data_IF_578918951185
#
_entry.id   IF_578918951185
#
_cell.length_a   1.000
_cell.length_b   1.000
_cell.length_c   1.000
_cell.angle_alpha   90.00
_cell.angle_beta   90.00
_cell.angle_gamma   90.00
#
_symmetry.space_group_name_H-M   'P 1'
#
loop_
_entity.id
_entity.type
_entity.pdbx_description
1 polymer ?
#
# COMPACT_ATOMS: atom_id res chain seq x y z
N UNK A 1 -3.97 -7.30 -11.87
CA UNK A 1 -5.31 -7.10 -10.73
C UNK A 1 -4.44 -7.42 -9.85
N UNK A 2 -3.98 -6.27 -8.95
CA UNK A 2 -3.28 -6.12 -7.16
C UNK A 2 -4.45 -5.85 -6.47
N UNK A 3 -5.97 -5.68 -6.59
CA UNK A 3 -6.91 -5.49 -5.74
C UNK A 3 -7.33 -6.61 -4.41
N UNK A 4 -6.67 -7.26 -4.71
CA UNK A 4 -6.62 -8.48 -3.19
C UNK A 4 -5.49 -8.78 -2.56
N UNK A 5 -4.21 -7.83 -2.78
CA UNK A 5 -3.09 -7.47 -1.93
C UNK A 5 -3.60 -7.02 -0.31
N UNK A 6 -3.37 -7.40 0.59
CA UNK A 6 -2.81 -6.57 1.91
C UNK A 6 -1.62 -6.81 2.61
N UNK A 7 -0.84 -5.78 3.17
CA UNK A 7 0.20 -5.64 3.44
C UNK A 7 -0.22 -5.92 5.44
N UNK A 8 0.34 -6.18 5.97
CA UNK A 8 0.23 -6.78 7.78
C UNK A 8 1.49 -6.71 8.32
N UNK A 9 1.59 -5.39 8.84
CA UNK A 9 2.97 -4.99 9.40
C UNK A 9 3.08 -5.90 10.90
N UNK A 10 3.64 -6.37 10.99
CA UNK A 10 4.08 -7.04 11.92
C UNK A 10 5.00 -6.73 13.07
N UNK A 11 4.59 -7.42 14.58
CA UNK A 11 4.85 -6.69 15.62
C UNK A 11 6.28 -7.36 15.96
N UNK A 12 7.14 -7.06 16.81
CA UNK A 12 8.35 -7.42 17.72
C UNK A 12 8.83 -8.91 17.30
N UNK A 13 7.64 -10.06 17.65
CA UNK A 13 7.67 -11.49 17.17
C UNK A 13 7.29 -11.65 16.21
N UNK A 14 8.12 -11.64 14.92
CA UNK A 14 7.35 -11.61 13.53
C UNK A 14 7.04 -12.99 13.34
N UNK A 15 7.99 -14.13 14.10
CA UNK A 15 7.85 -15.41 14.09
C UNK A 15 6.69 -15.91 14.19
N UNK A 16 6.03 -15.60 15.29
CA UNK A 16 5.16 -15.76 15.78
C UNK A 16 3.69 -15.12 15.22
N UNK A 17 3.93 -13.77 14.63
CA UNK A 17 2.83 -13.13 13.84
C UNK A 17 2.69 -13.75 12.86
N UNK A 18 4.00 -14.36 12.10
CA UNK A 18 3.76 -14.66 10.72
C UNK A 18 2.77 -16.44 10.82
N UNK A 19 3.32 -16.92 12.05
CA UNK A 19 2.78 -18.69 12.27
C UNK A 19 0.97 -18.44 12.96
N UNK A 20 0.93 -17.10 13.47
CA UNK A 20 -0.42 -17.31 13.73
C UNK A 20 -1.35 -16.52 12.51
N UNK A 21 -0.91 -15.38 11.80
CA UNK A 21 -1.59 -15.23 10.33
C UNK A 21 -1.50 -16.66 9.38
N UNK A 22 -0.44 -17.20 9.24
CA UNK A 22 -1.42 -18.66 8.84
C UNK A 22 -2.17 -19.60 9.38
N UNK A 23 -1.95 -19.85 10.37
CA UNK A 23 -2.80 -20.52 10.84
C UNK A 23 -4.31 -19.95 10.91
N UNK A 24 -4.99 -18.76 11.03
CA UNK A 24 -5.98 -18.22 10.62
C UNK A 24 -6.42 -18.06 8.94
N UNK A 25 -5.58 -18.13 8.33
CA UNK A 25 -5.69 -17.83 6.58
C UNK A 25 -6.05 -18.46 6.34
N UNK A 26 -5.74 -20.44 6.77
CA UNK A 26 -6.16 -21.83 6.53
C UNK A 26 -7.27 -22.35 7.47
N UNK A 27 -7.57 -21.98 8.59
CA UNK A 27 -8.49 -22.79 9.21
C UNK A 27 -9.32 -21.82 9.47
N UNK A 28 -9.62 -20.37 8.98
CA UNK A 28 -10.55 -19.92 9.56
C UNK A 28 -11.83 -19.30 8.43
N UNK A 29 -12.80 -18.18 8.34
CA UNK A 29 -13.26 -17.58 7.25
C UNK A 29 -12.24 -16.57 6.35
N UNK A 30 -10.84 -16.27 6.86
CA UNK A 30 -10.19 -15.49 6.06
C UNK A 30 -9.28 -16.22 5.26
N UNK A 31 -9.44 -16.86 4.03
CA UNK A 31 -9.09 -17.65 3.09
C UNK A 31 -8.36 -17.19 2.07
N UNK A 32 -6.84 -17.31 2.33
CA UNK A 32 -5.73 -16.48 1.34
C UNK A 32 -4.35 -16.97 1.93
N UNK A 33 -3.36 -16.43 1.50
CA UNK A 33 -2.00 -17.03 1.66
C UNK A 33 -0.95 -16.04 1.68
N UNK A 34 -0.33 -16.03 2.25
CA UNK A 34 0.86 -15.06 2.43
C UNK A 34 2.18 -15.06 1.33
N UNK A 35 2.10 -14.22 0.15
CA UNK A 35 2.88 -14.65 -1.00
C UNK A 35 3.87 -13.69 -0.92
N UNK A 36 4.63 -13.19 -0.06
CA UNK A 36 6.01 -12.22 0.74
C UNK A 36 5.56 -12.14 2.17
N UNK A 37 6.81 -12.05 2.11
CA UNK A 37 7.03 -11.42 3.60
C UNK A 37 8.70 -11.23 4.09
N UNK A 38 8.44 -9.96 5.04
CA UNK A 38 9.93 -10.12 5.76
C UNK A 38 9.86 -9.83 7.37
N UNK A 39 11.22 -9.16 8.22
CA UNK A 39 10.89 -9.08 9.71
C UNK A 39 9.57 -8.18 10.13
N UNK A 40 9.36 -7.41 9.43
CA UNK A 40 8.23 -5.89 9.31
C UNK A 40 6.79 -5.90 8.61
N UNK A 41 7.12 -7.10 7.73
CA UNK A 41 5.79 -6.86 6.91
C UNK A 41 5.58 -8.18 6.05
N UNK A 42 4.25 -8.55 5.93
CA UNK A 42 3.88 -9.97 5.48
C UNK A 42 3.01 -9.24 4.23
N UNK A 43 2.93 -9.73 2.70
CA UNK A 43 1.98 -9.38 1.78
C UNK A 43 0.83 -10.59 1.93
N UNK A 44 -0.35 -10.55 2.26
CA UNK A 44 -1.46 -11.61 2.11
C UNK A 44 -2.18 -11.29 0.58
N UNK A 45 -2.36 -12.51 -0.06
CA UNK A 45 -3.84 -12.21 -0.73
C UNK A 45 -4.70 -13.18 -0.20
N UNK A 46 -5.65 -12.52 -0.36
CA UNK A 46 -7.15 -13.20 -0.05
C UNK A 46 -7.53 -13.58 -1.50
N UNK A 47 -8.33 -15.05 -0.79
CA UNK A 47 -9.62 -15.42 -1.76
C UNK A 47 -10.64 -14.46 -2.54
N UNK A 48 -11.54 -13.97 -1.04
CA UNK A 48 -12.50 -13.52 -1.67
C UNK A 48 -13.08 -12.49 -1.00
N UNK A 49 -12.15 -12.29 0.43
CA UNK A 49 -12.34 -11.18 1.36
C UNK A 49 -13.12 -10.08 0.81
N UNK A 50 -12.10 -9.72 -0.51
CA UNK A 50 -12.46 -7.91 -0.71
C UNK A 50 -14.08 -7.70 -1.68
N UNK A 51 -14.55 -9.04 -1.90
CA UNK A 51 -16.25 -8.95 -2.50
C UNK A 51 -17.18 -8.55 -1.57
N UNK A 52 -16.64 -9.18 -0.26
CA UNK A 52 -18.14 -8.65 0.91
C UNK A 52 -17.38 -6.91 0.76
N UNK A 53 -19.03 -5.88 0.36
CA UNK A 53 -19.29 -4.95 0.69
C UNK A 53 -18.32 -4.58 1.91
N UNK A 54 -18.70 -5.08 2.85
CA UNK A 54 -18.68 -4.89 4.57
C UNK A 54 -17.10 -5.75 5.08
N UNK A 55 -16.47 -5.87 4.02
CA UNK A 55 -14.78 -6.44 4.08
C UNK A 55 -14.11 -5.48 5.37
N UNK A 56 -13.90 -4.18 5.43
CA UNK A 56 -13.50 -3.24 6.37
C UNK A 56 -13.71 -4.25 7.70
N UNK A 57 -15.11 -3.96 7.82
CA UNK A 57 -15.28 -4.95 9.31
C UNK A 57 -14.73 -5.87 10.09
N UNK A 58 -14.86 -7.43 8.28
CA UNK A 58 -13.78 -8.29 8.87
C UNK A 58 -12.59 -8.13 8.68
N UNK A 59 -11.52 -7.14 8.15
CA UNK A 59 -10.13 -6.72 8.78
C UNK A 59 -10.13 -6.06 9.79
N UNK A 60 -10.96 -5.29 10.41
CA UNK A 60 -10.87 -5.27 11.93
C UNK A 60 -10.79 -6.23 12.63
N UNK A 61 -11.96 -7.28 12.83
CA UNK A 61 -12.22 -8.38 13.44
C UNK A 61 -10.72 -9.25 13.56
N UNK A 62 -10.34 -9.22 12.09
CA UNK A 62 -8.84 -10.15 11.78
C UNK A 62 -7.87 -9.33 12.56
N UNK A 63 -7.81 -8.30 12.79
CA UNK A 63 -6.67 -7.25 13.42
C UNK A 63 -7.20 -7.58 14.73
N UNK A 64 -8.33 -7.83 15.27
CA UNK A 64 -8.39 -7.74 16.64
C UNK A 64 -8.00 -9.37 17.08
N UNK A 65 -8.45 -10.39 16.29
CA UNK A 65 -8.18 -11.73 16.98
C UNK A 65 -6.15 -11.64 16.64
N UNK A 66 -5.87 -11.24 15.97
CA UNK A 66 -3.69 -11.12 15.82
C UNK A 66 -3.31 -10.43 16.31
N UNK A 67 -3.39 -10.79 18.03
CA UNK A 67 -2.12 -10.58 18.73
C UNK A 67 -0.78 -9.62 18.09
N UNK A 68 -0.43 -10.28 17.38
CA UNK A 68 0.92 -10.17 16.81
C UNK A 68 1.06 -9.19 15.73
N UNK A 69 0.13 -8.90 15.46
CA UNK A 69 -0.05 -7.37 14.26
C UNK A 69 -0.91 -6.24 14.41
N UNK A 70 0.13 -5.11 13.97
CA UNK A 70 0.17 -3.51 14.32
C UNK A 70 -0.86 -3.21 13.34
N UNK A 71 -0.71 -3.49 11.98
CA UNK A 71 -1.86 -2.86 11.29
C UNK A 71 -2.39 -3.32 10.28
N UNK A 72 -3.18 -3.79 9.18
CA UNK A 72 -3.55 -4.22 7.76
C UNK A 72 -3.49 -2.57 7.14
N UNK A 73 -2.84 -2.99 5.81
CA UNK A 73 -3.12 -2.00 4.91
C UNK A 73 -3.50 -2.65 3.47
N UNK A 74 -4.68 -1.96 2.89
CA UNK A 74 -4.54 -2.59 1.39
C UNK A 74 -3.07 -1.93 0.74
N UNK A 75 -3.35 -2.64 -0.38
CA UNK A 75 -2.19 -1.98 -1.67
C UNK A 75 -2.98 -1.74 -2.69
N UNK A 76 -3.32 -0.65 -3.26
CA UNK A 76 -3.70 0.03 -4.40
C UNK A 76 -3.03 -0.13 -5.74
N UNK A 77 -1.52 0.10 -5.26
CA UNK A 77 -0.46 -0.54 -6.37
C UNK A 77 0.70 -0.55 -6.12
N UNK A 78 1.95 -0.44 -7.06
CA UNK A 78 3.12 -0.98 -6.78
C UNK A 78 3.98 -0.30 -7.92
N UNK A 79 4.92 0.45 -7.11
CA UNK A 79 6.17 0.91 -7.77
C UNK A 79 7.15 0.51 -7.57
N UNK A 80 7.99 0.02 -8.42
CA UNK A 80 9.37 -0.80 -8.01
C UNK A 80 10.49 0.42 -7.91
N UNK A 81 10.85 0.09 -6.54
CA UNK A 81 12.18 1.02 -6.37
C UNK A 81 13.05 1.67 -7.13
N UNK A 82 13.60 1.21 -7.91
CA UNK A 82 14.45 1.56 -9.08
C UNK A 82 13.80 2.47 -10.03
N UNK A 83 12.30 2.50 -10.27
CA UNK A 83 11.36 3.08 -10.79
C UNK A 83 11.27 4.50 -10.06
N UNK A 84 11.28 4.70 -8.71
CA UNK A 84 11.37 5.88 -8.15
C UNK A 84 13.33 6.51 -8.02
N UNK A 85 14.29 5.69 -7.87
CA UNK A 85 15.46 6.09 -8.35
C UNK A 85 15.59 6.41 -9.76
N UNK A 86 15.39 6.21 -10.35
CA UNK A 86 15.38 6.31 -11.69
C UNK A 86 14.60 8.17 -12.10
N UNK A 87 12.91 8.64 -10.99
CA UNK A 87 12.38 9.35 -11.32
C UNK A 87 13.09 10.53 -10.52
N UNK A 88 13.78 9.99 -9.23
CA UNK A 88 14.17 11.29 -7.98
C UNK A 88 15.58 10.98 -8.45
N UNK A 89 16.72 10.57 -8.99
CA UNK A 89 18.08 10.78 -9.17
C UNK A 89 18.81 11.80 -8.10
N UNK A 90 19.83 11.35 -7.55
CA UNK A 90 20.56 12.47 -6.95
C UNK A 90 21.26 12.93 -7.85
N UNK A 91 21.55 13.22 -8.86
CA UNK A 91 22.29 13.54 -10.02
C UNK A 91 21.24 13.43 -11.32
N UNK A 92 21.12 14.81 -11.78
CA UNK A 92 20.15 14.81 -13.15
C UNK A 92 21.25 14.77 -14.69
N UNK A 93 21.24 13.69 -15.03
CA UNK A 93 22.44 13.46 -16.55
C UNK A 93 21.53 13.67 -17.32
N UNK A 94 20.38 13.44 -17.96
CA UNK A 94 19.40 13.38 -18.99
C UNK A 94 17.64 13.54 -18.59
N UNK A 95 17.61 14.81 -18.69
CA UNK A 95 16.34 15.58 -18.12
C UNK A 95 14.65 14.34 -18.30
N UNK A 96 15.06 14.68 -19.86
CA UNK A 96 14.08 13.78 -20.71
C UNK A 96 13.61 12.62 -19.96
N UNK A 97 14.36 11.61 -19.77
CA UNK A 97 14.39 10.67 -18.64
C UNK A 97 13.68 10.36 -17.54
N UNK A 98 14.15 11.45 -16.89
CA UNK A 98 13.45 11.72 -15.11
C UNK A 98 12.10 12.10 -15.46
N UNK A 99 11.44 12.70 -16.63
CA UNK A 99 10.40 13.04 -17.19
C UNK A 99 9.49 12.33 -17.23
N UNK A 100 9.95 11.49 -18.68
CA UNK A 100 8.85 10.60 -18.38
C UNK A 100 9.10 9.17 -17.41
N UNK A 101 9.74 9.08 -16.54
CA UNK A 101 9.99 8.20 -15.37
C UNK A 101 8.60 8.62 -14.35
N UNK A 102 8.76 9.92 -14.04
CA UNK A 102 7.70 10.60 -12.90
C UNK A 102 6.79 10.88 -13.65
N UNK A 103 6.27 11.16 -15.05
CA UNK A 103 5.05 10.99 -15.64
C UNK A 103 4.26 9.47 -15.09
N UNK A 104 5.22 8.21 -15.32
CA UNK A 104 4.83 7.36 -14.99
C UNK A 104 4.35 6.70 -13.87
N UNK A 105 4.87 7.98 -12.62
CA UNK A 105 4.65 7.46 -11.14
C UNK A 105 3.08 8.81 -10.98
N UNK A 106 3.09 9.66 -11.70
CA UNK A 106 1.93 10.34 -11.60
C UNK A 106 0.62 10.22 -12.11
N UNK A 107 0.36 8.96 -13.22
CA UNK A 107 -0.11 8.59 -13.94
C UNK A 107 -0.87 7.11 -13.05
N UNK A 108 0.15 6.35 -12.59
CA UNK A 108 -0.08 5.53 -10.99
C UNK A 108 -0.93 6.23 -10.00
N UNK A 109 -0.37 7.04 -9.90
CA UNK A 109 -0.76 7.89 -8.64
C UNK A 109 -2.23 8.25 -9.06
N UNK A 110 -2.74 9.06 -9.87
CA UNK A 110 -4.13 9.52 -10.52
C UNK A 110 -4.83 8.97 -10.76
N UNK A 111 -4.81 7.63 -11.40
CA UNK A 111 -5.53 6.14 -11.04
C UNK A 111 -5.82 5.34 -9.83
N UNK A 112 -4.69 5.74 -8.88
CA UNK A 112 -5.55 4.98 -7.54
C UNK A 112 -5.78 6.03 -6.26
N UNK A 113 -6.01 7.29 -6.35
CA UNK A 113 -6.12 7.98 -5.76
C UNK A 113 -7.75 8.19 -5.58
N UNK A 114 -8.30 7.58 -6.75
CA UNK A 114 -9.92 7.90 -6.42
C UNK A 114 -10.35 6.59 -6.40
N UNK A 115 -9.47 5.72 -6.18
CA UNK A 115 -10.05 4.21 -5.66
C UNK A 115 -9.78 4.46 -4.26
N UNK A 116 -8.82 4.99 -4.14
CA UNK A 116 -8.69 5.28 -1.62
C UNK A 116 -10.17 6.24 -1.47
N UNK A 117 -10.17 7.29 -2.40
CA UNK A 117 -11.07 8.30 -1.69
C UNK A 117 -12.70 8.10 -2.47
N UNK A 118 -13.53 7.53 -1.79
CA UNK A 118 -14.82 7.63 -2.82
C UNK A 118 -15.55 9.09 -2.67
N UNK A 119 -15.32 9.31 -4.18
CA UNK A 119 -16.08 10.82 -4.69
C UNK A 119 -17.75 11.39 -3.98
N UNK A 120 -17.32 12.07 -3.04
CA UNK A 120 -18.49 12.87 -2.56
C UNK A 120 -19.67 13.19 -3.86
N UNK A 121 -20.86 12.92 -3.64
CA UNK A 121 -21.51 13.13 -4.73
C UNK A 121 -21.62 14.83 -5.27
N UNK A 122 -21.81 15.16 -6.54
CA UNK A 122 -21.36 16.41 -6.78
C UNK A 122 -20.72 17.18 -6.28
N UNK A 123 -19.22 16.86 -6.04
CA UNK A 123 -18.25 17.38 -5.36
C UNK A 123 -16.64 17.28 -6.43
N UNK A 124 -16.04 18.00 -6.94
CA UNK A 124 -14.76 18.09 -7.57
C UNK A 124 -13.56 17.67 -6.29
N UNK A 125 -13.18 16.23 -6.61
CA UNK A 125 -11.56 15.99 -5.65
C UNK A 125 -10.86 16.75 -6.41
N UNK A 126 -9.52 17.47 -5.46
CA UNK A 126 -9.04 18.45 -5.41
C UNK A 126 -7.49 17.67 -5.18
N UNK A 127 -6.79 17.29 -5.54
CA UNK A 127 -5.77 16.72 -4.62
C UNK A 127 -4.41 17.71 -4.57
N UNK A 128 -4.23 18.03 -3.73
CA UNK A 128 -3.46 19.07 -3.45
C UNK A 128 -1.62 18.47 -3.16
N UNK A 129 -0.41 19.01 -4.03
CA UNK A 129 0.25 18.65 -3.17
C UNK A 129 1.16 19.44 -2.47
N UNK A 130 1.75 18.75 -1.16
CA UNK A 130 2.17 19.24 -0.15
C UNK A 130 3.06 19.82 -0.21
N UNK A 131 3.62 21.29 -0.63
CA UNK A 131 5.02 21.22 -1.15
C UNK A 131 5.23 21.90 0.57
N UNK A 132 6.32 21.03 0.97
CA UNK A 132 7.12 21.38 2.54
C UNK A 132 7.45 22.78 2.75
N UNK A 133 7.19 23.65 3.36
CA UNK A 133 7.93 25.27 3.29
C UNK A 133 9.25 25.00 3.51
N UNK A 134 10.19 24.01 3.75
CA UNK A 134 11.75 24.62 3.60
C UNK A 134 12.52 24.72 2.54
N UNK A 135 11.53 24.58 1.31
CA UNK A 135 12.69 24.50 0.07
C UNK A 135 12.43 26.40 -0.32
N UNK A 136 12.05 26.88 0.55
CA UNK A 136 12.10 28.55 0.26
C UNK A 136 13.60 29.16 0.01
N UNK A 137 14.21 28.50 1.62
CA UNK A 137 15.48 29.00 1.98
C UNK A 137 16.99 28.50 1.36
N UNK A 138 16.75 27.43 0.36
CA UNK A 138 17.67 26.73 -0.16
C UNK A 138 17.98 27.21 -1.87
N UNK A 139 19.15 28.44 -1.93
CA UNK A 139 19.57 28.76 -3.29
C UNK A 139 20.03 27.49 -4.52
N UNK A 140 19.26 27.58 -5.51
CA UNK A 140 19.67 26.68 -6.70
C UNK A 140 20.92 26.61 -7.71
#
# INVERSE_FOLDING_TARGET
>A
MMDNKFIFVLGSNFKLSLAELDNVLKYSKFKGKIVDYSANIAVVEFEDLHKNKHYINELMELQYLLGGIQKISKVFDFVHMNTLMEAFPSHIEKYRVVEITRNKILTLINNSLPKMFKRIKNESLFFAVSIYPNFYDEEY
#
